data_IF_904214226452
#
_entry.id   IF_904214226452
#
_cell.length_a   1.000
_cell.length_b   1.000
_cell.length_c   1.000
_cell.angle_alpha   90.00
_cell.angle_beta   90.00
_cell.angle_gamma   90.00
#
_symmetry.space_group_name_H-M   'P 1'
#
loop_
_entity.id
_entity.type
_entity.pdbx_description
1 polymer ?
#
# COMPACT_ATOMS: atom_id res chain seq x y z
N UNK A 1 -22.03 13.32 -30.35
CA UNK A 1 -21.54 13.84 -29.35
C UNK A 1 -22.12 12.62 -28.02
N UNK A 2 -21.09 11.73 -27.83
CA UNK A 2 -21.42 11.00 -27.00
C UNK A 2 -21.35 11.28 -25.89
N UNK A 3 -22.09 11.56 -24.74
CA UNK A 3 -22.12 12.06 -23.35
C UNK A 3 -21.57 10.31 -22.80
N UNK A 4 -20.34 10.83 -22.95
CA UNK A 4 -19.66 10.13 -21.26
C UNK A 4 -20.03 10.39 -19.89
N UNK A 5 -21.03 9.63 -20.05
CA UNK A 5 -21.60 9.49 -18.08
C UNK A 5 -19.93 9.25 -17.12
N UNK A 6 -19.96 10.69 -16.89
CA UNK A 6 -18.83 10.30 -15.32
C UNK A 6 -19.66 8.85 -14.34
N UNK A 7 -19.70 8.01 -14.55
CA UNK A 7 -19.51 6.46 -13.83
C UNK A 7 -18.50 6.86 -12.58
N UNK A 8 -19.05 7.49 -11.64
CA UNK A 8 -18.77 7.61 -10.32
C UNK A 8 -17.97 6.08 -9.89
N UNK A 9 -16.96 5.85 -9.50
CA UNK A 9 -16.68 4.63 -8.84
C UNK A 9 -16.89 4.71 -7.30
N UNK A 10 -17.41 3.68 -6.76
CA UNK A 10 -18.50 3.74 -5.66
C UNK A 10 -17.38 2.40 -4.55
N UNK A 11 -17.19 2.97 -3.20
CA UNK A 11 -17.07 1.08 -2.54
C UNK A 11 -17.76 0.35 -2.60
N UNK A 12 -16.91 -0.83 -2.65
CA UNK A 12 -17.38 -2.01 -3.09
C UNK A 12 -17.46 -2.44 -1.81
N UNK A 13 -18.38 -3.64 -1.43
CA UNK A 13 -18.27 -4.67 -0.02
C UNK A 13 -17.44 -5.51 -0.24
N UNK A 14 -16.45 -5.81 0.64
CA UNK A 14 -15.45 -7.17 0.56
C UNK A 14 -16.09 -8.66 0.46
N UNK A 15 -15.50 -9.95 -0.33
CA UNK A 15 -15.99 -10.73 0.59
C UNK A 15 -16.15 -11.63 1.95
N UNK A 16 -16.83 -12.75 2.20
CA UNK A 16 -16.55 -13.39 2.94
C UNK A 16 -16.56 -14.94 3.06
N UNK A 17 -15.23 -15.10 1.88
CA UNK A 17 -14.84 -16.53 1.51
C UNK A 17 -13.79 -16.87 1.87
N UNK A 18 -12.44 -15.88 2.78
CA UNK A 18 -11.85 -16.34 3.35
C UNK A 18 -11.74 -17.13 4.87
N UNK A 19 -11.64 -18.13 4.99
CA UNK A 19 -11.76 -19.01 6.35
C UNK A 19 -10.81 -18.20 7.56
N UNK A 20 -9.72 -18.60 6.96
CA UNK A 20 -9.04 -18.03 8.13
C UNK A 20 -8.03 -16.90 7.40
N UNK A 21 -8.39 -15.27 7.73
CA UNK A 21 -7.49 -14.15 7.26
C UNK A 21 -5.85 -14.23 8.68
N UNK A 22 -5.52 -14.61 9.40
CA UNK A 22 -4.57 -14.54 9.54
C UNK A 22 -3.90 -16.06 9.26
N UNK A 23 -4.10 -17.07 8.94
CA UNK A 23 -3.36 -17.56 8.53
C UNK A 23 -2.62 -17.29 6.93
N UNK A 24 -3.70 -16.80 6.00
CA UNK A 24 -2.94 -16.19 4.99
C UNK A 24 -1.67 -15.30 4.97
N UNK A 25 -2.27 -14.09 5.53
CA UNK A 25 -1.28 -13.15 6.04
C UNK A 25 -0.01 -13.57 6.73
N UNK A 26 -0.02 -14.54 7.97
CA UNK A 26 1.20 -15.08 8.27
C UNK A 26 1.97 -15.93 7.06
N UNK A 27 1.00 -16.67 6.33
CA UNK A 27 1.29 -17.28 4.57
C UNK A 27 2.43 -16.81 3.96
N UNK A 28 2.04 -15.26 3.49
CA UNK A 28 2.48 -14.39 3.07
C UNK A 28 3.91 -13.94 3.55
N UNK A 29 4.10 -13.76 4.78
CA UNK A 29 5.12 -13.26 5.31
C UNK A 29 5.81 -14.44 5.15
N UNK A 30 5.57 -15.75 5.46
CA UNK A 30 6.37 -17.10 5.92
C UNK A 30 7.08 -16.55 4.39
N UNK A 31 6.74 -15.93 3.51
CA UNK A 31 7.30 -16.61 2.16
C UNK A 31 8.01 -15.57 1.43
N UNK A 32 7.98 -14.19 2.02
CA UNK A 32 8.07 -12.30 1.58
C UNK A 32 9.23 -12.31 2.97
N UNK A 33 9.56 -12.97 3.74
CA UNK A 33 10.60 -12.20 4.82
C UNK A 33 10.83 -12.91 5.65
N UNK A 34 11.41 -12.88 6.37
CA UNK A 34 12.24 -13.52 7.80
C UNK A 34 11.57 -12.82 8.74
N UNK A 35 10.63 -12.06 9.00
CA UNK A 35 10.02 -11.24 9.78
C UNK A 35 8.60 -12.48 10.60
N UNK A 36 8.27 -13.41 9.75
CA UNK A 36 7.32 -14.08 9.83
C UNK A 36 7.33 -14.27 11.36
N UNK A 37 8.67 -14.94 11.78
CA UNK A 37 9.52 -15.39 13.45
C UNK A 37 9.12 -14.24 14.35
N UNK A 38 9.65 -13.27 13.89
CA UNK A 38 8.96 -12.26 15.08
C UNK A 38 7.16 -11.69 14.77
N UNK A 39 6.49 -11.13 13.74
CA UNK A 39 5.21 -11.75 13.97
C UNK A 39 4.93 -13.26 14.92
N UNK A 40 4.92 -14.07 14.40
CA UNK A 40 4.48 -15.04 15.47
C UNK A 40 5.12 -14.81 16.96
N UNK A 41 5.88 -14.22 17.55
CA UNK A 41 6.85 -14.36 18.43
C UNK A 41 5.83 -12.80 19.75
N UNK A 42 5.44 -12.08 18.41
CA UNK A 42 4.72 -10.72 18.87
C UNK A 42 2.91 -10.87 19.65
N UNK A 43 2.85 -12.12 18.72
CA UNK A 43 0.99 -12.90 18.89
C UNK A 43 1.40 -13.65 20.15
N UNK A 44 2.14 -14.87 20.31
CA UNK A 44 2.86 -15.32 21.69
C UNK A 44 2.69 -14.43 23.16
N UNK A 45 3.46 -13.59 22.57
CA UNK A 45 3.70 -12.68 23.77
C UNK A 45 2.34 -11.76 24.22
N UNK A 46 2.06 -11.41 23.33
CA UNK A 46 1.08 -10.46 23.38
C UNK A 46 1.03 -9.23 23.48
N UNK A 47 2.01 -8.98 22.58
CA UNK A 47 2.23 -7.61 21.81
C UNK A 47 1.60 -7.45 20.82
N UNK A 48 0.98 -8.32 19.86
CA UNK A 48 0.24 -8.13 18.67
C UNK A 48 -1.64 -8.73 19.58
N UNK A 49 -2.39 -7.44 19.44
CA UNK A 49 -3.24 -7.71 20.25
C UNK A 49 -4.72 -6.91 19.45
N UNK A 50 -5.59 -8.56 19.52
CA UNK A 50 -7.20 -8.25 19.02
C UNK A 50 -7.90 -6.97 19.66
N UNK A 51 -8.47 -6.66 18.88
CA UNK A 51 -9.49 -5.26 19.63
C UNK A 51 -10.97 -6.13 19.27
N UNK A 52 -11.84 -5.65 20.24
CA UNK A 52 -13.00 -6.02 19.86
C UNK A 52 -13.66 -4.48 19.45
N UNK A 53 -13.13 -3.23 20.02
CA UNK A 53 -13.86 -1.98 18.77
C UNK A 53 -12.88 -0.92 18.98
N UNK A 54 -13.20 0.05 18.14
CA UNK A 54 -12.32 0.93 18.14
C UNK A 54 -11.35 1.21 16.60
N UNK A 55 -10.22 1.42 16.68
CA UNK A 55 -9.63 1.30 15.49
C UNK A 55 -8.10 0.38 15.70
N UNK A 56 -7.72 0.27 14.99
CA UNK A 56 -6.25 -0.48 15.03
C UNK A 56 -5.07 1.08 14.96
N UNK A 57 -4.26 0.42 15.76
CA UNK A 57 -2.87 1.53 15.92
C UNK A 57 -1.71 0.43 16.84
N UNK A 58 -0.58 1.29 16.19
CA UNK A 58 0.83 1.09 17.53
C UNK A 58 0.86 2.17 18.46
N UNK A 59 1.40 1.48 19.68
CA UNK A 59 1.46 2.24 21.13
C UNK A 59 2.48 2.26 20.70
N UNK A 60 3.68 3.20 20.20
CA UNK A 60 4.66 4.04 20.62
C UNK A 60 5.68 3.66 21.22
N UNK A 61 5.17 3.83 22.68
CA UNK A 61 5.74 3.31 23.42
C UNK A 61 6.36 2.35 23.95
N UNK A 62 5.20 1.50 24.22
CA UNK A 62 4.92 0.37 24.47
C UNK A 62 5.71 -1.19 23.37
N UNK A 63 5.27 -0.56 22.52
CA UNK A 63 5.68 -1.57 20.79
C UNK A 63 4.78 -2.15 20.78
N UNK A 64 3.21 -2.20 21.65
CA UNK A 64 2.53 -3.15 21.45
C UNK A 64 1.68 -2.51 19.82
N UNK A 65 1.14 -3.33 19.22
CA UNK A 65 0.09 -3.41 17.95
C UNK A 65 -1.13 -3.80 18.19
N UNK A 66 -2.29 -2.96 18.29
CA UNK A 66 -3.47 -3.51 18.28
C UNK A 66 -4.35 -3.32 16.87
N UNK A 67 -4.80 -4.64 16.80
CA UNK A 67 -5.78 -4.57 15.29
C UNK A 67 -6.93 -5.14 15.50
N UNK A 68 -7.79 -4.28 14.75
CA UNK A 68 -9.83 -4.36 14.90
C UNK A 68 -9.78 -4.98 13.46
N UNK A 69 -10.31 -6.08 13.41
CA UNK A 69 -10.75 -6.57 12.60
C UNK A 69 -12.42 -6.44 11.75
N UNK A 70 -12.25 -6.85 10.78
CA UNK A 70 -13.64 -5.54 9.72
C UNK A 70 -14.80 -7.42 9.85
N UNK A 71 -14.16 -8.77 10.00
CA UNK A 71 -15.11 -9.95 9.64
C UNK A 71 -15.29 -10.07 8.16
N UNK A 72 -14.56 -9.80 7.03
CA UNK A 72 -14.46 -10.24 5.69
C UNK A 72 -13.24 -9.93 5.42
N UNK A 73 -13.41 -10.41 3.98
CA UNK A 73 -11.99 -10.97 3.59
C UNK A 73 -10.70 -9.55 3.31
N UNK A 74 -11.46 -8.50 3.93
CA UNK A 74 -10.83 -7.38 3.76
C UNK A 74 -9.23 -7.45 5.09
N UNK A 75 -9.61 -8.59 6.07
CA UNK A 75 -9.15 -8.18 7.07
C UNK A 75 -7.80 -9.14 6.76
N UNK A 76 -7.36 -9.64 5.94
CA UNK A 76 -6.04 -9.93 5.29
C UNK A 76 -4.97 -8.84 4.69
N UNK A 77 -5.65 -8.00 4.23
CA UNK A 77 -5.11 -6.91 4.02
C UNK A 77 -4.67 -6.08 5.66
N UNK A 78 -6.13 -5.61 6.53
CA UNK A 78 -5.88 -5.37 7.52
C UNK A 78 -4.63 -5.90 8.92
N UNK A 79 -4.69 -6.90 8.47
CA UNK A 79 -3.51 -7.60 9.45
C UNK A 79 -1.83 -7.51 8.74
N UNK A 80 -2.18 -7.75 6.57
CA UNK A 80 -0.26 -7.44 6.87
C UNK A 80 0.01 -5.98 6.52
N UNK A 81 -1.12 -5.06 7.30
CA UNK A 81 -0.28 -3.68 7.28
C UNK A 81 -0.38 -3.56 8.56
N UNK A 82 -0.78 -4.04 9.68
CA UNK A 82 -0.42 -3.64 10.94
C UNK A 82 0.66 -4.50 11.41
N UNK A 83 0.44 -5.63 10.79
CA UNK A 83 2.29 -6.11 11.07
C UNK A 83 2.82 -5.60 10.55
N UNK A 84 3.00 -4.41 9.68
CA UNK A 84 4.30 -3.97 8.51
C UNK A 84 4.81 -2.83 10.26
N UNK A 85 3.31 -2.15 10.26
CA UNK A 85 3.69 -1.17 11.23
C UNK A 85 4.41 -2.08 12.92
N UNK A 86 3.95 -3.31 13.12
CA UNK A 86 4.62 -3.67 14.20
C UNK A 86 6.12 -4.58 14.26
N UNK A 87 6.89 -4.96 13.00
CA UNK A 87 7.75 -5.42 12.26
C UNK A 87 8.89 -3.94 12.36
N UNK A 88 8.44 -2.68 11.87
CA UNK A 88 8.94 -1.34 11.34
C UNK A 88 9.11 -0.90 12.89
N UNK A 89 8.32 -1.10 14.21
CA UNK A 89 8.67 -0.40 15.45
C UNK A 89 9.25 -1.38 16.35
N UNK A 90 9.56 -2.75 15.96
CA UNK A 90 9.95 -3.93 16.53
C UNK A 90 11.43 -3.97 15.95
N UNK A 91 11.79 -3.84 14.91
CA UNK A 91 13.37 -3.60 14.34
C UNK A 91 14.21 -2.70 14.68
N UNK A 92 15.40 -3.49 14.36
CA UNK A 92 16.47 -2.59 14.85
C UNK A 92 18.03 -2.72 13.78
N UNK A 93 17.87 -1.55 13.39
CA UNK A 93 17.30 -0.06 13.61
C UNK A 93 16.09 0.00 12.93
N UNK A 94 15.17 0.42 13.39
CA UNK A 94 14.04 1.09 12.26
C UNK A 94 13.93 1.14 11.07
N UNK A 95 12.83 0.46 10.55
CA UNK A 95 12.92 0.09 9.09
C UNK A 95 12.55 1.93 8.58
N UNK A 96 11.73 2.53 9.61
CA UNK A 96 11.00 3.79 8.95
C UNK A 96 11.54 4.28 10.10
N UNK A 97 12.83 5.22 10.63
CA UNK A 97 13.10 5.92 11.98
C UNK A 97 12.25 6.88 12.40
N UNK A 98 12.18 7.16 13.42
CA UNK A 98 11.11 8.23 14.02
C UNK A 98 11.34 9.52 13.42
N UNK A 99 12.41 10.11 12.95
CA UNK A 99 12.49 11.74 12.27
C UNK A 99 11.90 11.33 10.68
N UNK A 100 11.50 10.38 10.12
CA UNK A 100 10.59 9.75 8.93
C UNK A 100 9.38 9.55 8.98
N UNK A 101 8.95 9.01 10.67
CA UNK A 101 7.40 8.77 10.85
C UNK A 101 6.40 8.64 9.57
N UNK A 102 6.32 10.17 8.78
CA UNK A 102 5.56 9.96 7.99
C UNK A 102 5.65 9.51 6.57
N UNK A 103 6.50 8.44 7.11
CA UNK A 103 6.61 7.52 5.93
C UNK A 103 6.11 5.93 6.01
N UNK A 104 6.10 6.35 7.22
CA UNK A 104 5.48 4.77 8.21
C UNK A 104 4.18 4.21 7.52
N UNK A 105 3.19 4.77 7.41
CA UNK A 105 1.92 4.36 5.92
C UNK A 105 2.64 3.99 4.51
N UNK A 106 3.40 4.61 4.62
CA UNK A 106 3.89 3.63 2.57
C UNK A 106 4.75 2.66 3.02
N UNK A 107 5.06 2.45 4.05
CA UNK A 107 6.05 1.41 4.22
C UNK A 107 4.82 0.04 4.45
N UNK A 108 3.67 0.25 5.08
CA UNK A 108 2.37 -0.43 5.34
C UNK A 108 2.06 -0.83 4.23
N UNK A 109 1.24 -0.01 3.40
CA UNK A 109 0.82 -0.06 2.40
C UNK A 109 1.90 -0.75 1.06
N UNK A 110 3.25 -0.23 1.03
CA UNK A 110 4.52 -0.93 0.40
C UNK A 110 3.84 -2.56 0.27
N UNK A 111 4.10 -3.35 2.18
CA UNK A 111 3.60 -4.67 1.96
C UNK A 111 2.28 -4.61 1.66
N UNK A 112 1.13 -4.20 1.81
CA UNK A 112 -0.01 -4.47 1.48
C UNK A 112 0.62 -4.69 -0.39
N UNK A 113 0.63 -4.11 -1.09
CA UNK A 113 1.13 -4.09 -2.62
C UNK A 113 1.80 -5.33 -2.86
N UNK A 114 2.61 -5.56 -2.29
CA UNK A 114 3.33 -7.17 -2.36
C UNK A 114 2.50 -8.51 -1.80
N UNK A 115 1.45 -7.89 -1.18
CA UNK A 115 0.62 -8.83 -0.79
C UNK A 115 -0.71 -9.11 -1.93
N UNK A 116 -0.87 -8.33 -2.45
CA UNK A 116 -1.71 -7.97 -4.12
C UNK A 116 -1.04 -8.77 -4.95
N UNK A 117 0.09 -8.88 -5.07
CA UNK A 117 1.03 -9.78 -6.31
C UNK A 117 0.79 -11.23 -5.54
N UNK A 118 1.45 -11.61 -4.37
CA UNK A 118 1.07 -12.70 -3.83
C UNK A 118 -0.22 -13.64 -3.87
N UNK A 119 -1.49 -12.56 -3.40
CA UNK A 119 -2.89 -12.80 -3.70
C UNK A 119 -3.26 -13.22 -4.95
N UNK A 120 -2.72 -12.19 -6.13
CA UNK A 120 -3.20 -12.72 -7.81
C UNK A 120 -2.72 -13.67 -8.14
N UNK A 121 -1.16 -13.91 -7.27
CA UNK A 121 -0.54 -15.36 -8.28
C UNK A 121 -1.21 -16.76 -7.33
N UNK A 122 -2.38 -16.46 -6.30
CA UNK A 122 -3.10 -17.90 -5.71
C UNK A 122 -4.57 -17.44 -6.19
N UNK A 123 -5.06 -16.85 -7.23
CA UNK A 123 -6.62 -16.92 -7.41
C UNK A 123 -7.56 -15.94 -6.58
N UNK A 124 -6.90 -15.31 -5.87
CA UNK A 124 -7.68 -14.21 -5.08
C UNK A 124 -7.85 -12.97 -6.03
N UNK A 125 -7.81 -12.63 -6.94
CA UNK A 125 -8.43 -11.80 -7.99
C UNK A 125 -9.12 -11.03 -7.47
N UNK A 126 -10.56 -11.43 -7.25
CA UNK A 126 -11.80 -10.52 -7.03
C UNK A 126 -11.51 -9.52 -5.79
N UNK A 127 -10.90 -10.06 -4.83
CA UNK A 127 -10.39 -9.33 -3.42
C UNK A 127 -9.15 -8.38 -3.85
N UNK A 128 -7.96 -8.65 -4.88
CA UNK A 128 -7.28 -7.72 -5.00
C UNK A 128 -8.23 -6.43 -5.58
N UNK A 129 -8.99 -6.64 -6.71
CA UNK A 129 -9.86 -6.11 -7.60
C UNK A 129 -10.67 -5.24 -6.45
N UNK A 130 -11.22 -5.56 -5.67
CA UNK A 130 -12.32 -4.64 -4.60
C UNK A 130 -11.39 -3.82 -3.62
N UNK A 131 -10.19 -4.32 -3.05
CA UNK A 131 -9.20 -3.65 -2.60
C UNK A 131 -9.01 -2.37 -3.43
N UNK A 132 -8.31 -2.66 -4.70
CA UNK A 132 -7.84 -1.61 -5.24
C UNK A 132 -8.76 -0.21 -5.98
N UNK A 133 -10.18 -1.38 -6.20
CA UNK A 133 -10.92 0.29 -6.48
C UNK A 133 -11.45 0.95 -5.05
N UNK A 134 -11.69 0.12 -3.91
CA UNK A 134 -11.98 0.89 -2.62
C UNK A 134 -10.87 1.68 -2.12
N UNK A 135 -9.52 1.74 -2.93
CA UNK A 135 -8.58 2.75 -2.59
C UNK A 135 -8.32 3.61 -3.36
N UNK A 136 -8.65 3.71 -4.82
CA UNK A 136 -9.15 5.15 -5.32
C UNK A 136 -10.16 5.56 -4.97
N UNK A 137 -10.78 5.14 -4.60
CA UNK A 137 -12.43 5.64 -3.98
C UNK A 137 -12.10 6.89 -2.91
N UNK A 138 -11.14 6.29 -1.40
CA UNK A 138 -10.52 6.52 -0.94
C UNK A 138 -9.60 7.62 -1.03
N UNK A 139 -8.83 7.95 -1.93
CA UNK A 139 -7.29 8.48 -2.39
C UNK A 139 -8.47 9.96 -3.35
N UNK A 140 -8.76 9.17 -4.01
CA UNK A 140 -9.99 10.64 -4.91
C UNK A 140 -10.83 11.44 -3.78
N UNK A 141 -11.47 10.78 -2.97
CA UNK A 141 -12.16 11.46 -1.99
C UNK A 141 -11.15 12.17 -1.43
N UNK A 142 -9.87 11.80 -0.63
CA UNK A 142 -8.97 12.82 -0.06
C UNK A 142 -8.22 13.75 -1.02
N UNK A 143 -8.08 13.44 -2.12
CA UNK A 143 -7.23 13.95 -3.11
C UNK A 143 -8.25 15.38 -3.70
N UNK A 144 -9.59 14.95 -3.32
CA UNK A 144 -10.34 16.11 -3.79
C UNK A 144 -10.79 16.84 -2.48
N UNK A 145 -10.89 16.35 -1.26
CA UNK A 145 -11.18 17.06 -0.06
C UNK A 145 -9.88 18.25 0.02
N UNK A 146 -8.80 17.65 0.12
CA UNK A 146 -7.35 18.57 -0.08
C UNK A 146 -7.81 19.77 -1.09
N UNK A 147 -8.60 20.02 -2.00
CA UNK A 147 -8.48 20.99 -2.69
C UNK A 147 -7.73 22.07 -2.79
N UNK A 148 -6.53 21.54 -2.44
CA UNK A 148 -5.50 23.16 -2.82
C UNK A 148 -5.03 22.96 -3.83
N UNK A 149 -5.04 24.69 -4.80
CA UNK A 149 -4.24 25.03 -5.59
C UNK A 149 -3.06 23.94 -6.32
N UNK A 150 -3.55 23.19 -7.29
CA UNK A 150 -2.60 22.00 -7.80
C UNK A 150 -1.32 22.96 -8.11
N UNK A 151 -1.79 23.81 -8.91
CA UNK A 151 -0.38 24.55 -8.55
C UNK A 151 0.79 25.02 -8.00
N UNK A 152 0.52 24.85 -6.72
CA UNK A 152 1.40 25.04 -6.05
C UNK A 152 2.16 24.13 -5.07
N UNK A 153 1.56 22.64 -4.99
CA UNK A 153 2.57 21.11 -4.44
C UNK A 153 3.36 20.80 -5.79
N UNK A 154 4.52 22.03 -6.12
CA UNK A 154 5.69 21.62 -6.82
C UNK A 154 6.89 21.06 -6.52
N UNK A 155 7.10 20.05 -5.41
CA UNK A 155 8.43 19.22 -5.41
C UNK A 155 7.50 19.22 -3.83
N UNK A 156 8.41 18.04 -3.20
CA UNK A 156 8.61 17.56 -1.89
C UNK A 156 9.67 18.28 -1.10
N UNK A 157 9.36 19.31 -0.84
CA UNK A 157 10.41 20.36 0.22
C UNK A 157 11.61 19.52 0.72
N UNK A 158 12.73 19.73 1.07
CA UNK A 158 13.45 18.97 2.25
C UNK A 158 12.91 20.17 3.18
N UNK A 159 13.93 19.26 4.48
CA UNK A 159 13.51 18.17 5.88
C UNK A 159 13.16 19.66 6.69
N UNK A 160 13.15 20.79 6.71
CA UNK A 160 13.64 22.10 7.38
C UNK A 160 11.37 22.80 7.61
N UNK A 161 10.80 22.58 6.31
CA UNK A 161 9.45 22.34 6.78
C UNK A 161 8.99 21.25 7.51
N UNK A 162 8.06 21.36 8.68
CA UNK A 162 7.41 21.24 9.16
C UNK A 162 6.24 20.79 8.13
N UNK A 163 6.69 20.16 7.12
CA UNK A 163 5.78 20.19 5.49
C UNK A 163 4.12 19.62 5.94
N UNK A 164 3.29 20.13 5.07
CA UNK A 164 1.78 19.58 4.47
C UNK A 164 2.08 18.40 3.86
N UNK A 165 3.30 18.14 3.02
CA UNK A 165 3.81 17.07 2.18
C UNK A 165 3.84 15.97 3.18
N UNK A 166 4.75 16.14 4.31
CA UNK A 166 4.65 14.88 5.78
C UNK A 166 3.52 14.68 5.84
N UNK A 167 2.21 15.49 6.01
CA UNK A 167 0.91 15.12 6.65
C UNK A 167 0.14 14.09 5.42
N UNK A 168 0.35 14.73 4.42
CA UNK A 168 -0.23 14.13 3.05
C UNK A 168 0.74 12.42 2.95
N UNK A 169 1.93 12.53 2.74
CA UNK A 169 2.29 11.16 3.16
C UNK A 169 2.43 10.42 3.98
N UNK A 170 1.58 11.21 5.08
CA UNK A 170 0.93 9.62 5.87
C UNK A 170 -0.30 9.51 6.02
N UNK A 171 -1.19 9.71 4.64
CA UNK A 171 -2.12 9.16 4.34
C UNK A 171 -3.30 9.73 3.18
N UNK A 172 -2.76 10.65 2.53
CA UNK A 172 -3.45 10.56 1.10
C UNK A 172 -2.26 9.83 0.22
N UNK A 173 -1.07 10.33 0.27
CA UNK A 173 -0.20 10.06 -0.50
C UNK A 173 0.72 8.70 -0.67
N UNK A 174 0.53 7.99 0.73
CA UNK A 174 1.21 6.44 1.29
C UNK A 174 0.80 6.06 0.06
N UNK A 175 -0.36 5.22 -0.10
CA UNK A 175 -0.89 4.01 -0.96
C UNK A 175 0.09 4.69 -2.47
N UNK A 176 -0.14 5.81 -2.86
CA UNK A 176 0.18 5.85 -4.15
C UNK A 176 1.75 6.19 -4.40
N UNK A 177 2.68 6.57 -3.39
CA UNK A 177 3.65 6.36 -3.36
C UNK A 177 4.24 5.05 -3.25
N UNK A 178 3.81 3.90 -2.79
CA UNK A 178 3.69 2.50 -2.52
C UNK A 178 3.65 2.05 -3.95
N UNK A 179 2.30 2.61 -4.33
CA UNK A 179 2.14 1.89 -5.86
C UNK A 179 3.00 2.37 -7.01
N UNK A 180 3.59 3.95 -6.79
CA UNK A 180 4.81 3.97 -7.92
C UNK A 180 5.81 3.17 -7.54
N UNK A 181 6.39 2.90 -6.30
CA UNK A 181 7.40 1.49 -6.10
C UNK A 181 7.84 0.54 -6.65
N UNK A 182 6.33 -0.07 -6.39
CA UNK A 182 6.30 -1.54 -6.98
C UNK A 182 5.88 -1.75 -8.38
N UNK A 183 5.65 -0.86 -8.85
CA UNK A 183 5.65 -0.84 -10.71
C UNK A 183 7.30 -0.25 -11.24
N UNK A 184 8.02 0.53 -10.56
CA UNK A 184 9.04 0.55 -10.85
C UNK A 184 10.01 -0.28 -10.43
N UNK A 185 9.40 -1.66 -10.13
CA UNK A 185 10.16 -2.46 -9.46
C UNK A 185 11.45 -2.58 -8.79
N UNK A 186 11.54 -1.35 -7.81
CA UNK A 186 12.52 -0.89 -6.99
C UNK A 186 12.56 -1.89 -5.65
N UNK A 187 13.63 -2.61 -6.32
CA UNK A 187 14.11 -3.59 -5.50
C UNK A 187 15.26 -3.27 -4.47
N UNK A 188 15.00 -2.94 -3.23
CA UNK A 188 15.48 -2.02 -2.38
C UNK A 188 15.97 -3.50 -0.91
N UNK A 189 17.06 -3.33 -0.12
CA UNK A 189 16.94 -4.11 0.99
C UNK A 189 15.50 -3.06 2.03
N UNK A 190 14.98 -3.79 2.84
CA UNK A 190 13.93 -2.66 3.89
C UNK A 190 14.76 -1.66 4.16
N UNK A 191 15.74 -1.82 4.53
CA UNK A 191 16.41 -0.66 5.54
C UNK A 191 17.00 0.73 3.96
N UNK A 192 17.06 0.81 3.25
CA UNK A 192 17.10 1.43 2.16
C UNK A 192 15.26 2.13 2.03
N UNK A 193 14.19 1.56 2.76
CA UNK A 193 12.64 2.06 1.90
C UNK A 193 12.51 3.50 2.35
N UNK A 194 13.34 3.93 3.26
CA UNK A 194 13.26 5.74 3.53
C UNK A 194 14.09 6.12 2.55
N UNK A 195 15.00 5.79 2.09
CA UNK A 195 16.41 6.48 1.05
C UNK A 195 15.39 5.96 -0.37
N UNK A 196 14.94 5.30 -0.72
CA UNK A 196 14.53 5.08 -1.76
C UNK A 196 13.28 5.72 -1.86
N UNK A 197 12.14 6.18 -1.11
CA UNK A 197 11.09 6.84 -0.71
C UNK A 197 11.02 8.46 -1.23
N UNK A 198 12.48 8.72 -0.24
CA UNK A 198 13.00 10.08 -1.02
C UNK A 198 13.51 11.08 -1.80
N UNK A 199 13.75 9.73 -2.80
CA UNK A 199 14.17 9.71 -4.03
C UNK A 199 12.74 9.69 -4.77
N UNK A 200 11.98 9.36 -4.93
CA UNK A 200 10.59 9.73 -5.63
C UNK A 200 10.10 10.88 -6.21
N UNK A 201 10.14 11.01 -7.36
CA UNK A 201 9.29 12.08 -7.73
C UNK A 201 7.83 12.52 -7.35
N UNK A 202 7.39 12.82 -6.74
CA UNK A 202 6.13 12.84 -6.20
C UNK A 202 4.94 12.91 -7.38
N UNK A 203 5.29 14.59 -8.45
CA UNK A 203 4.54 14.27 -9.74
C UNK A 203 4.47 13.05 -10.30
N UNK A 204 5.51 12.64 -10.56
CA UNK A 204 5.49 11.19 -11.98
C UNK A 204 5.01 10.29 -11.01
N UNK A 205 4.85 9.80 -9.48
CA UNK A 205 3.53 9.07 -8.61
C UNK A 205 2.19 9.67 -9.36
N UNK A 206 1.89 10.68 -8.64
CA UNK A 206 0.51 11.36 -9.02
C UNK A 206 0.35 11.20 -10.30
N UNK A 207 0.88 11.62 -11.59
CA UNK A 207 0.49 11.61 -13.15
C UNK A 207 -0.22 9.82 -13.02
N UNK A 208 0.82 9.06 -12.71
CA UNK A 208 0.58 7.76 -12.91
C UNK A 208 -0.57 7.14 -12.22
N UNK A 209 -0.89 7.19 -10.95
CA UNK A 209 -2.09 7.26 -10.34
C UNK A 209 -3.13 7.69 -10.63
N UNK A 210 -2.76 9.27 -11.55
CA UNK A 210 -4.42 9.32 -12.52
C UNK A 210 -4.25 8.70 -13.86
N UNK A 211 -3.54 8.35 -14.46
CA UNK A 211 -3.28 7.01 -15.40
C UNK A 211 -4.28 6.13 -15.26
N UNK A 212 -4.03 5.28 -14.01
CA UNK A 212 -4.65 4.38 -13.39
C UNK A 212 -6.38 4.33 -13.51
N UNK A 213 -6.57 5.30 -12.37
CA UNK A 213 -7.76 5.96 -11.95
C UNK A 213 -8.97 5.98 -13.22
N UNK A 214 -7.57 6.45 -14.55
CA UNK A 214 -8.88 6.43 -15.56
C UNK A 214 -8.81 5.33 -16.71
N UNK A 215 -8.13 4.19 -16.47
CA UNK A 215 -8.05 2.78 -16.65
C UNK A 215 -8.90 2.17 -16.11
N UNK A 216 -9.26 2.40 -15.09
CA UNK A 216 -10.11 1.33 -13.80
C UNK A 216 -11.33 1.91 -14.48
N UNK A 217 -11.79 3.15 -14.45
CA UNK A 217 -12.73 3.91 -15.33
C UNK A 217 -13.21 3.08 -16.86
N UNK A 218 -12.41 2.91 -17.45
CA UNK A 218 -12.63 2.64 -18.82
C UNK A 218 -13.21 0.73 -18.78
N UNK A 219 -12.21 0.37 -18.15
CA UNK A 219 -12.18 -1.08 -17.72
C UNK A 219 -13.91 -1.53 -17.18
N UNK A 220 -14.46 -0.92 -15.84
CA UNK A 220 -15.72 -1.25 -15.86
C UNK A 220 -16.59 -0.93 -17.15
N UNK A 221 -16.60 -0.12 -18.02
CA UNK A 221 -17.13 -0.03 -19.33
C UNK A 221 -17.25 -1.55 -20.14
N UNK A 222 -16.14 -2.03 -20.03
CA UNK A 222 -15.79 -3.15 -20.88
C UNK A 222 -16.29 -4.56 -20.55
N UNK A 223 -16.16 -4.53 -18.86
CA UNK A 223 -16.92 -5.94 -18.38
C UNK A 223 -18.26 -5.79 -18.48
N UNK A 224 -19.24 -4.46 -18.30
CA UNK A 224 -20.64 -4.88 -18.72
C UNK A 224 -20.78 -5.82 -19.94
N UNK A 225 -19.95 -6.09 -20.90
CA UNK A 225 -20.23 -6.52 -22.46
C UNK A 225 -19.50 -7.99 -22.83
N UNK A 226 -18.57 -8.28 -22.09
CA UNK A 226 -17.56 -9.33 -22.39
C UNK A 226 -16.75 -9.86 -21.06
N UNK A 227 -16.64 -10.98 -20.73
CA UNK A 227 -16.11 -11.40 -19.41
C UNK A 227 -14.55 -12.15 -20.57
N UNK A 228 -13.46 -11.32 -20.83
CA UNK A 228 -12.33 -11.79 -20.96
C UNK A 228 -10.93 -11.10 -21.69
N UNK A 229 -9.85 -11.30 -20.90
CA UNK A 229 -8.68 -10.18 -20.93
C UNK A 229 -8.50 -9.06 -20.44
N UNK A 230 -8.14 -9.69 -19.27
CA UNK A 230 -7.06 -8.53 -18.17
C UNK A 230 -5.77 -8.85 -18.69
N UNK A 231 -5.43 -8.02 -19.47
CA UNK A 231 -3.70 -7.32 -20.27
C UNK A 231 -3.30 -7.16 -18.79
N UNK A 232 -2.64 -7.58 -17.88
CA UNK A 232 -1.98 -7.40 -16.54
C UNK A 232 -0.36 -7.38 -17.63
N UNK A 233 0.28 -6.00 -17.68
CA UNK A 233 1.41 -5.75 -18.25
C UNK A 233 1.58 -6.59 -19.54
N UNK A 234 2.03 -5.59 -20.51
CA UNK A 234 3.44 -5.55 -20.99
C UNK A 234 4.39 -4.24 -21.34
N UNK A 235 5.64 -4.35 -21.13
CA UNK A 235 6.67 -4.19 -20.84
C UNK A 235 6.78 -2.20 -21.56
N UNK A 236 7.64 -1.63 -20.79
CA UNK A 236 9.13 -0.59 -21.48
C UNK A 236 10.29 -1.18 -21.01
N UNK A 237 11.64 -1.20 -22.15
CA UNK A 237 12.84 -2.00 -21.80
C UNK A 237 13.90 -0.77 -21.02
N UNK A 238 14.05 -1.40 -19.83
CA UNK A 238 15.63 -0.67 -19.47
C UNK A 238 16.56 -1.35 -18.98
N UNK A 239 17.50 -1.07 -20.40
CA UNK A 239 18.83 -1.60 -19.85
C UNK A 239 19.65 -1.13 -18.71
N UNK A 240 19.36 -2.17 -18.00
CA UNK A 240 20.39 -2.34 -17.04
C UNK A 240 21.40 -2.64 -16.99
N UNK A 241 22.34 -1.84 -17.38
CA UNK A 241 23.98 -2.31 -17.18
C UNK A 241 24.58 -2.59 -15.85
N UNK A 242 24.87 -3.75 -15.90
CA UNK A 242 25.61 -4.35 -15.06
C UNK A 242 27.06 -3.91 -14.82
N UNK A 243 27.53 -2.93 -13.61
CA UNK A 243 28.85 -2.83 -13.36
C UNK A 243 28.98 -3.46 -11.96
N UNK A 244 29.26 -4.92 -12.50
CA UNK A 244 30.53 -5.52 -11.53
C UNK A 244 31.16 -4.89 -11.14
N UNK A 245 31.72 -4.75 -9.80
CA UNK A 245 33.37 -4.58 -9.42
C UNK A 245 33.15 -5.54 -7.93
N UNK A 246 33.44 -6.41 -8.32
CA UNK A 246 34.00 -7.40 -7.29
C UNK A 246 35.30 -6.97 -7.45
N UNK A 247 36.14 -6.18 -6.38
CA UNK A 247 37.54 -6.12 -5.63
C UNK A 247 37.54 -5.32 -4.42
#
# INVERSE_FOLDING_TARGET
MLSLKDEKLEKQEYPKTIIDPLSLALEFYKEQSDDYKRIIEGIQSGQIISLEKGRSYIDTKSGNTYILLNHDDSDVFCLVHEFAHFIDRNHKPAIVPDSHWFLAESYAFYMEKRLEKFLSERVYHALVQTRRNNRIVSETKNIETISFDTKKIKTILPYHMTNLVNVLLSYPLANILSEYLINHSVSFLEQEFVEVCTRVNLYDALDEFNQFKQDSVNNNEVSQNHPSKLSIYPRKNCNCYFINHFD
#
